data_IF_318177757878
#
_entry.id   IF_318177757878
#
_cell.length_a   1.000
_cell.length_b   1.000
_cell.length_c   1.000
_cell.angle_alpha   90.00
_cell.angle_beta   90.00
_cell.angle_gamma   90.00
#
_symmetry.space_group_name_H-M   'P 1'
#
loop_
_entity.id
_entity.type
_entity.pdbx_description
1 polymer ?
#
# COMPACT_ATOMS: atom_id res chain seq x y z
N UNK A 1 10.09 -9.83 12.74
CA UNK A 1 9.20 -8.71 12.24
C UNK A 1 8.46 -9.49 11.45
N UNK A 2 7.14 -8.86 11.67
CA UNK A 2 5.85 -9.41 11.13
C UNK A 2 5.31 -9.24 9.99
N UNK A 3 4.79 -9.70 9.37
CA UNK A 3 4.17 -9.02 7.87
C UNK A 3 3.25 -7.61 7.49
N UNK A 4 2.58 -7.32 8.85
CA UNK A 4 2.07 -6.48 8.55
C UNK A 4 2.73 -5.19 9.07
N UNK A 5 3.97 -4.97 9.83
CA UNK A 5 5.14 -4.31 10.11
C UNK A 5 5.85 -3.98 8.83
N UNK A 6 6.01 -4.65 8.09
CA UNK A 6 6.97 -4.76 6.91
C UNK A 6 5.68 -4.09 5.57
N UNK A 7 4.50 -4.04 5.57
CA UNK A 7 3.38 -3.35 4.88
C UNK A 7 3.51 -2.18 5.56
N UNK A 8 3.37 -1.97 6.60
CA UNK A 8 3.03 -0.30 6.85
C UNK A 8 4.37 0.46 6.56
N UNK A 9 5.33 -0.42 7.14
CA UNK A 9 6.58 0.79 6.67
C UNK A 9 6.38 0.79 5.21
N UNK A 10 6.60 -0.39 4.32
CA UNK A 10 6.54 -0.13 2.68
C UNK A 10 5.40 0.99 2.15
N UNK A 11 4.24 0.74 3.05
CA UNK A 11 2.97 1.82 2.40
C UNK A 11 4.02 3.51 3.25
N UNK A 12 4.28 3.53 3.99
CA UNK A 12 4.43 5.13 4.96
C UNK A 12 5.72 5.22 3.94
N UNK A 13 6.22 4.50 3.15
CA UNK A 13 7.71 4.91 2.37
C UNK A 13 7.06 5.29 0.83
N UNK A 14 5.89 4.57 0.49
CA UNK A 14 5.43 4.87 -0.66
C UNK A 14 4.21 6.41 -0.81
N UNK A 15 3.89 6.38 0.58
CA UNK A 15 2.93 7.90 1.00
C UNK A 15 4.02 9.23 0.65
N UNK A 16 5.00 8.85 1.85
CA UNK A 16 6.07 9.25 1.61
C UNK A 16 6.75 10.61 0.71
N UNK A 17 7.21 9.15 -0.30
CA UNK A 17 7.65 9.55 -1.63
C UNK A 17 6.74 10.28 -2.73
N UNK A 18 5.61 9.99 -2.52
CA UNK A 18 4.67 10.93 -3.35
C UNK A 18 3.90 12.12 -2.78
N UNK A 19 3.85 11.86 -1.84
CA UNK A 19 3.80 13.33 -0.69
C UNK A 19 5.06 14.10 -0.84
N UNK A 20 6.16 13.53 -0.99
CA UNK A 20 7.53 14.32 -0.89
C UNK A 20 7.68 15.09 0.27
N UNK A 21 6.91 14.47 1.57
CA UNK A 21 6.93 14.06 3.18
C UNK A 21 8.48 13.53 3.54
N UNK A 22 8.31 13.80 5.34
CA UNK A 22 8.49 12.54 5.74
C UNK A 22 8.07 11.78 6.39
N UNK A 23 8.18 10.45 6.19
CA UNK A 23 7.42 9.12 7.15
C UNK A 23 6.86 9.14 8.11
N UNK A 24 7.86 10.00 8.90
CA UNK A 24 7.40 10.80 10.66
C UNK A 24 5.98 11.20 10.85
N UNK A 25 6.17 12.21 9.40
CA UNK A 25 4.39 12.53 9.20
C UNK A 25 3.58 12.03 9.05
N UNK A 26 3.68 10.45 8.97
CA UNK A 26 2.67 9.73 8.55
C UNK A 26 1.85 8.82 9.45
N UNK A 27 1.43 8.80 10.07
CA UNK A 27 0.58 8.16 10.76
C UNK A 27 0.02 6.80 10.46
N UNK A 28 -0.09 5.68 10.92
CA UNK A 28 -0.90 4.69 10.03
C UNK A 28 -2.07 4.22 10.93
N UNK A 29 -3.17 4.16 10.23
CA UNK A 29 -4.81 4.30 11.04
C UNK A 29 -4.86 3.25 11.14
N UNK A 30 -4.93 2.16 9.55
CA UNK A 30 -5.49 0.71 9.70
C UNK A 30 -4.37 0.13 8.83
N UNK A 31 -4.13 -1.33 9.31
CA UNK A 31 -3.89 -2.78 8.83
C UNK A 31 -4.55 -3.44 8.53
N UNK A 32 -5.19 -3.66 7.20
CA UNK A 32 -6.16 -4.73 6.86
C UNK A 32 -5.52 -5.82 6.13
N UNK A 33 -5.77 -7.17 6.35
CA UNK A 33 -5.31 -8.48 5.79
C UNK A 33 -6.21 -8.19 4.36
N UNK A 34 -5.73 -8.57 3.12
CA UNK A 34 -6.70 -8.39 1.92
C UNK A 34 -6.25 -9.27 1.02
N UNK A 35 -6.97 -9.89 -0.25
CA UNK A 35 -6.57 -10.88 -0.80
C UNK A 35 -6.85 -9.67 -2.42
N UNK A 36 -5.73 -9.54 -3.00
CA UNK A 36 -5.88 -8.89 -4.30
C UNK A 36 -6.12 -9.92 -5.58
N UNK A 37 -7.39 -9.42 -6.19
CA UNK A 37 -7.86 -10.18 -7.19
C UNK A 37 -6.87 -10.26 -8.42
N UNK A 38 -5.56 -9.62 -8.44
CA UNK A 38 -5.07 -9.24 -9.83
C UNK A 38 -3.25 -9.16 -8.74
N UNK A 39 -2.06 -9.14 -9.92
CA UNK A 39 -0.65 -8.92 -9.74
C UNK A 39 -0.40 -7.21 -9.43
N UNK A 40 -1.88 -6.54 -9.75
CA UNK A 40 -1.80 -4.87 -9.57
C UNK A 40 -2.11 -4.39 -8.15
N UNK A 41 -2.66 -5.99 -7.41
CA UNK A 41 -2.54 -5.26 -6.08
C UNK A 41 -3.61 -4.11 -6.20
N UNK A 42 -4.66 -4.37 -6.82
CA UNK A 42 -5.96 -3.53 -7.13
C UNK A 42 -5.92 -2.15 -7.47
N UNK A 43 -4.67 -1.71 -8.10
CA UNK A 43 -4.42 -0.57 -9.27
C UNK A 43 -3.67 -0.98 -10.35
N UNK A 44 -4.50 -1.32 -11.38
CA UNK A 44 -4.22 -1.73 -12.62
C UNK A 44 -3.53 -0.23 -13.67
N UNK A 45 -2.62 -0.27 -14.19
CA UNK A 45 -2.29 0.78 -14.96
C UNK A 45 -2.88 0.11 -16.20
N UNK A 46 -3.30 1.87 -16.82
CA UNK A 46 -3.27 1.42 -17.82
C UNK A 46 -2.50 1.07 -19.14
N UNK A 47 -2.57 0.21 -19.87
CA UNK A 47 -1.26 -0.39 -20.80
C UNK A 47 -0.72 -1.46 -20.19
N UNK A 48 -0.62 -2.15 -19.04
CA UNK A 48 -0.20 -2.67 -18.61
C UNK A 48 -0.95 -4.38 -18.40
N UNK A 49 -1.00 -5.69 -19.23
CA UNK A 49 -1.58 -6.90 -18.78
C UNK A 49 -1.21 -7.16 -17.43
N UNK A 50 -2.19 -7.03 -16.20
CA UNK A 50 -2.02 -8.01 -14.87
C UNK A 50 -2.42 -9.37 -14.87
N UNK A 51 -1.49 -10.49 -14.69
CA UNK A 51 -1.58 -11.60 -14.05
C UNK A 51 -2.91 -11.97 -13.30
N UNK A 52 -4.02 -12.65 -13.56
CA UNK A 52 -5.11 -12.58 -12.58
C UNK A 52 -4.90 -13.66 -11.82
N UNK A 53 -4.06 -13.70 -10.44
CA UNK A 53 -3.59 -14.11 -9.43
C UNK A 53 -3.86 -13.02 -8.43
N UNK A 54 -4.57 -14.14 -7.32
CA UNK A 54 -5.24 -13.51 -6.23
C UNK A 54 -3.65 -13.44 -5.21
N UNK A 55 -3.34 -12.61 -5.06
CA UNK A 55 -1.84 -12.06 -4.52
C UNK A 55 -2.34 -11.26 -2.79
N UNK A 56 -2.18 -12.32 -1.75
CA UNK A 56 -2.50 -11.89 -0.67
C UNK A 56 -1.56 -10.55 -0.16
N UNK A 57 -2.48 -9.88 0.84
CA UNK A 57 -1.67 -8.16 1.06
C UNK A 57 -1.91 -7.88 2.30
N UNK A 58 -2.18 -6.23 2.09
CA UNK A 58 -2.77 -5.65 2.93
C UNK A 58 -3.01 -4.89 2.13
N UNK A 59 -4.54 -3.85 2.88
CA UNK A 59 -4.46 -2.88 2.46
C UNK A 59 -4.40 -1.86 3.61
N UNK A 60 -3.35 -0.70 3.75
CA UNK A 60 -2.79 0.06 4.87
C UNK A 60 -3.52 1.67 4.96
N UNK A 61 -4.62 1.90 5.75
CA UNK A 61 -5.00 3.07 5.87
C UNK A 61 -3.60 4.35 6.61
N UNK A 62 -3.62 5.11 6.17
CA UNK A 62 -2.43 6.06 6.49
C UNK A 62 -3.40 7.53 6.68
N UNK A 63 -2.35 8.61 7.39
CA UNK A 63 -3.06 9.80 7.97
C UNK A 63 -1.58 10.17 7.66
N UNK A 64 -1.54 11.51 6.68
CA UNK A 64 -0.85 12.72 6.35
C UNK A 64 -1.41 14.14 6.24
N UNK A 65 -1.03 15.09 7.01
CA UNK A 65 -1.48 16.51 7.34
C UNK A 65 -3.29 16.40 7.60
N UNK A 66 -3.51 15.52 7.71
CA UNK A 66 -4.75 15.47 8.66
C UNK A 66 -5.84 14.74 7.15
N UNK A 67 -5.01 14.42 5.89
CA UNK A 67 -5.52 13.46 4.95
C UNK A 67 -5.25 12.10 5.00
N UNK A 68 -6.56 10.77 4.84
CA UNK A 68 -6.38 9.87 4.87
C UNK A 68 -6.08 9.46 3.28
N UNK A 69 -5.18 8.51 3.21
CA UNK A 69 -4.78 8.04 2.41
C UNK A 69 -4.64 6.11 2.23
N UNK A 70 -4.84 5.58 1.49
CA UNK A 70 -5.09 3.91 1.05
C UNK A 70 -3.93 3.45 0.06
N UNK A 71 -2.97 2.46 0.81
CA UNK A 71 -1.80 2.27 0.07
C UNK A 71 -2.07 0.91 0.39
N UNK A 72 -1.98 0.24 -0.79
CA UNK A 72 -2.22 -1.41 -1.28
C UNK A 72 -0.95 -2.07 -1.44
N UNK A 73 -0.37 -3.42 -0.42
CA UNK A 73 0.70 -3.90 -0.28
C UNK A 73 0.35 -5.39 -0.51
N UNK A 74 1.91 -6.21 -0.88
CA UNK A 74 1.71 -7.78 -0.98
C UNK A 74 2.52 -7.96 0.25
N UNK A 75 2.38 -9.18 0.47
CA UNK A 75 3.02 -9.68 1.68
C UNK A 75 5.28 -9.96 1.62
N UNK A 76 5.08 -9.00 0.58
CA UNK A 76 6.42 -8.80 0.03
C UNK A 76 6.91 -7.91 0.08
N UNK A 77 6.34 -6.75 0.57
CA UNK A 77 6.50 -5.41 1.27
C UNK A 77 6.84 -4.40 -0.55
N UNK A 78 6.11 -4.83 -1.52
CA UNK A 78 5.40 -4.05 -2.80
C UNK A 78 4.39 -3.15 -2.47
N UNK A 79 4.24 -1.89 -2.26
CA UNK A 79 3.17 -0.81 -2.05
C UNK A 79 3.30 0.14 -3.28
N UNK A 80 1.72 -0.57 -3.68
CA UNK A 80 1.19 0.91 -4.37
C UNK A 80 0.00 1.72 -3.67
N UNK A 81 -0.11 3.12 -3.86
CA UNK A 81 -0.75 3.99 -3.88
C UNK A 81 -2.22 4.08 -5.14
N UNK A 82 -3.06 3.11 -4.92
CA UNK A 82 -4.10 3.88 -6.58
C UNK A 82 -4.44 5.13 -6.27
N UNK A 83 -4.65 6.00 -8.02
CA UNK A 83 -5.17 7.49 -7.64
C UNK A 83 -6.27 7.39 -8.20
#
# INVERSE_FOLDING_TARGET
MSPSETASQAAQAELARRLNVSAEQIQVVSIESVEWPDASLGCPQPGQMYIQVITPGYKVTLSAAGQRYEVHTDLKGRAVMCR
#
